data_IF_288611121498
#
_entry.id   IF_288611121498
#
_cell.length_a   1.000
_cell.length_b   1.000
_cell.length_c   1.000
_cell.angle_alpha   90.00
_cell.angle_beta   90.00
_cell.angle_gamma   90.00
#
_symmetry.space_group_name_H-M   'P 1'
#
loop_
_entity.id
_entity.type
_entity.pdbx_description
1 polymer ?
#
# COMPACT_ATOMS: atom_id res chain seq x y z
N UNK A 1 5.13 -13.78 18.59
CA UNK A 1 4.22 -13.05 19.23
C UNK A 1 3.45 -11.82 19.36
N UNK A 2 1.97 -11.83 19.96
CA UNK A 2 1.26 -10.39 19.45
C UNK A 2 1.20 -10.18 21.04
N UNK A 3 0.63 -8.81 21.32
CA UNK A 3 -0.27 -8.43 22.54
C UNK A 3 -1.59 -8.71 22.56
N UNK A 4 -1.96 -9.38 23.35
CA UNK A 4 -3.80 -9.55 23.65
C UNK A 4 -4.10 -8.46 24.15
N UNK A 5 -4.99 -7.33 23.67
CA UNK A 5 -5.45 -6.14 23.92
C UNK A 5 -6.14 -6.18 24.78
N UNK A 6 -7.10 -7.20 25.54
CA UNK A 6 -8.11 -7.37 26.32
C UNK A 6 -7.44 -7.91 27.62
N UNK A 7 -6.44 -9.28 26.92
CA UNK A 7 -5.86 -10.00 28.22
C UNK A 7 -4.82 -8.98 28.77
N UNK A 8 -4.19 -8.38 27.90
CA UNK A 8 -2.71 -7.40 28.25
C UNK A 8 -1.82 -8.30 28.52
N UNK A 9 -1.97 -9.74 27.41
CA UNK A 9 -0.32 -10.75 27.69
C UNK A 9 -0.45 -11.11 26.58
N UNK A 10 0.98 -10.88 26.15
CA UNK A 10 1.78 -11.70 25.18
C UNK A 10 1.36 -13.20 25.05
N UNK A 11 0.80 -13.37 23.56
CA UNK A 11 0.69 -14.71 22.81
C UNK A 11 1.76 -15.18 21.97
N UNK A 12 2.05 -16.01 22.01
CA UNK A 12 2.72 -16.82 20.58
C UNK A 12 1.77 -16.65 19.68
N UNK A 13 1.97 -16.44 18.34
CA UNK A 13 1.76 -16.48 17.58
C UNK A 13 2.05 -17.23 16.50
N UNK A 14 1.46 -18.58 15.98
CA UNK A 14 2.22 -19.69 15.31
C UNK A 14 2.38 -19.33 14.15
N UNK A 15 2.78 -20.09 12.81
CA UNK A 15 3.49 -19.62 11.59
C UNK A 15 2.45 -19.57 10.71
N UNK A 16 2.83 -17.84 10.87
CA UNK A 16 1.83 -17.31 9.06
C UNK A 16 2.19 -17.49 8.11
N UNK A 17 2.89 -18.08 8.35
CA UNK A 17 3.86 -18.16 6.45
C UNK A 17 4.10 -20.15 6.50
N UNK A 18 4.14 -20.58 5.39
CA UNK A 18 4.79 -22.05 5.22
C UNK A 18 6.02 -22.31 4.77
N UNK A 19 6.90 -23.27 5.21
CA UNK A 19 8.17 -23.83 5.03
C UNK A 19 8.41 -23.07 3.64
N UNK A 20 9.67 -22.32 3.66
CA UNK A 20 9.96 -22.00 2.44
C UNK A 20 9.78 -20.57 1.97
N UNK A 21 8.92 -20.14 2.71
CA UNK A 21 7.98 -18.62 2.02
C UNK A 21 8.88 -17.43 3.58
N UNK A 22 8.38 -16.39 2.69
CA UNK A 22 9.69 -15.47 3.10
C UNK A 22 9.51 -14.60 4.12
N UNK A 23 11.02 -14.57 5.24
CA UNK A 23 10.97 -13.58 6.40
C UNK A 23 10.88 -12.32 6.63
N UNK A 24 10.84 -11.45 5.73
CA UNK A 24 10.55 -9.90 5.53
C UNK A 24 9.26 -9.54 5.47
N UNK A 25 8.29 -9.07 6.29
CA UNK A 25 7.14 -8.31 5.94
C UNK A 25 7.29 -7.19 5.15
N UNK A 26 6.46 -7.32 4.24
CA UNK A 26 6.41 -5.85 3.63
C UNK A 26 5.63 -4.98 3.92
N UNK A 27 5.15 -3.72 3.76
CA UNK A 27 4.22 -2.73 4.26
C UNK A 27 3.00 -3.38 4.21
N UNK A 28 2.00 -3.05 5.31
CA UNK A 28 0.89 -3.46 5.82
C UNK A 28 -0.18 -2.50 6.23
N UNK A 29 -1.37 -2.76 5.92
CA UNK A 29 -2.49 -1.63 5.94
C UNK A 29 -4.12 -2.46 6.43
N UNK A 30 -4.51 -1.87 6.97
CA UNK A 30 -5.51 -2.81 7.91
C UNK A 30 -7.25 -2.15 7.43
N UNK A 31 -8.15 -3.03 7.11
CA UNK A 31 -9.03 -2.18 6.77
C UNK A 31 -9.88 -2.17 8.21
N UNK A 32 -10.79 -0.98 9.01
CA UNK A 32 -11.61 -1.43 9.67
C UNK A 32 -13.13 -1.26 9.24
N UNK A 33 -14.22 -1.57 9.68
CA UNK A 33 -15.89 -1.52 9.42
C UNK A 33 -15.86 -0.10 10.23
N UNK A 34 -17.39 0.25 9.82
CA UNK A 34 -17.88 0.97 10.69
C UNK A 34 -17.65 1.29 12.41
N UNK A 35 -17.47 0.09 12.64
CA UNK A 35 -17.78 0.14 14.43
C UNK A 35 -15.98 0.33 14.91
N UNK A 36 -14.82 0.70 14.01
CA UNK A 36 -13.38 1.08 14.07
C UNK A 36 -12.76 -0.64 14.01
N UNK A 37 -13.54 -1.94 14.37
CA UNK A 37 -12.90 -3.14 14.51
C UNK A 37 -11.96 -3.55 12.75
N UNK A 38 -10.95 -3.74 12.83
CA UNK A 38 -10.05 -4.22 12.07
C UNK A 38 -10.44 -5.58 11.28
N UNK A 39 -11.00 -5.88 10.46
CA UNK A 39 -12.27 -6.57 9.65
C UNK A 39 -11.28 -7.54 8.58
N UNK A 40 -10.37 -6.61 8.00
CA UNK A 40 -9.19 -7.26 7.51
C UNK A 40 -8.03 -6.62 7.10
N UNK A 41 -6.74 -7.57 6.85
CA UNK A 41 -5.00 -6.95 7.18
C UNK A 41 -4.70 -7.64 5.57
N UNK A 42 -3.79 -6.82 5.11
CA UNK A 42 -3.16 -6.89 3.94
C UNK A 42 -1.46 -6.79 4.30
N UNK A 43 -1.44 -7.27 2.96
CA UNK A 43 0.17 -7.08 2.91
C UNK A 43 0.66 -6.94 2.00
N UNK A 44 1.61 -5.78 1.28
CA UNK A 44 1.90 -5.43 0.02
C UNK A 44 3.25 -6.40 0.04
N UNK A 45 3.68 -7.21 -1.11
CA UNK A 45 5.17 -8.09 -1.03
C UNK A 45 5.27 -8.10 -2.50
N UNK A 46 6.59 -7.01 -3.05
CA UNK A 46 6.80 -6.89 -4.38
C UNK A 46 5.78 -5.93 -4.93
N UNK A 47 5.12 -6.91 -6.36
CA UNK A 47 4.17 -6.21 -6.96
C UNK A 47 2.64 -7.37 -6.29
N UNK A 48 2.56 -8.07 -5.09
CA UNK A 48 1.37 -9.26 -5.00
C UNK A 48 0.59 -8.53 -3.29
N UNK A 49 -0.14 -8.43 -3.61
CA UNK A 49 -1.15 -8.04 -2.00
C UNK A 49 -1.61 -9.33 -1.53
N UNK A 50 -0.83 -9.78 -0.34
CA UNK A 50 -1.92 -10.98 -0.05
C UNK A 50 -2.63 -10.20 1.20
N UNK A 51 -3.82 -11.10 1.66
CA UNK A 51 -4.78 -10.79 3.01
C UNK A 51 -4.53 -11.68 3.72
N UNK A 52 -4.62 -11.20 5.03
CA UNK A 52 -4.63 -12.21 6.65
C UNK A 52 -5.54 -13.20 6.69
N UNK A 53 -5.45 -14.45 6.45
CA UNK A 53 -6.53 -15.06 7.29
C UNK A 53 -6.41 -15.54 8.59
N UNK A 54 -7.31 -15.07 9.29
CA UNK A 54 -7.56 -14.68 10.84
C UNK A 54 -7.91 -16.53 11.01
N UNK A 55 -8.58 -17.32 10.48
CA UNK A 55 -9.19 -18.59 10.74
C UNK A 55 -7.99 -19.42 10.57
N UNK A 56 -7.20 -19.44 9.84
CA UNK A 56 -6.29 -20.87 9.27
C UNK A 56 -4.82 -19.59 9.74
N UNK A 57 -4.28 -18.44 10.36
CA UNK A 57 -3.34 -18.18 10.72
C UNK A 57 -2.26 -17.84 9.49
N UNK A 58 -2.70 -17.98 8.59
CA UNK A 58 -1.89 -17.61 7.27
C UNK A 58 -2.19 -16.09 6.44
N UNK A 59 -1.19 -16.01 5.63
CA UNK A 59 -1.13 -15.31 4.65
C UNK A 59 -1.49 -15.49 3.49
N UNK A 60 -2.56 -15.08 2.39
CA UNK A 60 -3.18 -15.90 1.35
C UNK A 60 -3.13 -14.69 0.55
N UNK A 61 -2.87 -14.75 -1.24
CA UNK A 61 -2.12 -13.90 -2.15
C UNK A 61 -3.79 -13.76 -2.67
N UNK A 62 -3.78 -12.48 -2.53
CA UNK A 62 -5.15 -11.98 -2.70
C UNK A 62 -5.44 -11.72 -4.24
N UNK A 63 -4.15 -10.14 -4.66
CA UNK A 63 -4.36 -9.87 -5.96
C UNK A 63 -2.77 -9.86 -6.19
N UNK A 64 -2.32 -9.00 -7.81
CA UNK A 64 -1.60 -8.98 -8.49
C UNK A 64 -1.17 -7.40 -8.74
N UNK A 65 -0.56 -6.13 -8.69
CA UNK A 65 -0.69 -4.58 -8.70
C UNK A 65 -0.84 -4.99 -10.43
N UNK A 66 -1.33 -3.76 -11.19
CA UNK A 66 -1.45 -3.95 -12.42
C UNK A 66 -0.20 -3.41 -13.13
N UNK A 67 0.64 -2.18 -12.19
CA UNK A 67 1.79 -2.20 -12.43
C UNK A 67 2.83 -2.56 -11.95
N UNK A 68 3.96 -2.88 -12.38
CA UNK A 68 4.91 -3.63 -11.73
C UNK A 68 5.50 -2.35 -10.59
N UNK A 69 5.81 -2.33 -9.39
CA UNK A 69 6.52 -1.29 -8.84
C UNK A 69 7.68 -1.23 -8.95
N UNK A 70 8.49 -0.61 -9.41
CA UNK A 70 9.92 -0.32 -9.67
C UNK A 70 10.26 -0.71 -8.31
N UNK A 71 10.44 0.16 -7.72
CA UNK A 71 11.09 -0.31 -6.26
C UNK A 71 10.08 0.04 -5.02
N UNK A 72 9.87 -1.50 -4.34
CA UNK A 72 8.97 -1.77 -3.35
C UNK A 72 9.37 -0.73 -2.06
N UNK A 73 10.61 -0.55 -1.94
CA UNK A 73 11.69 0.24 -0.45
C UNK A 73 10.96 1.73 -0.76
N UNK A 74 10.35 2.33 -1.70
CA UNK A 74 10.20 3.62 -1.68
C UNK A 74 8.39 3.76 -1.79
N UNK A 75 7.61 2.80 -1.93
CA UNK A 75 6.57 2.70 -2.16
C UNK A 75 5.12 2.96 -1.06
N UNK A 76 4.42 4.00 -0.83
CA UNK A 76 3.66 3.91 0.83
C UNK A 76 2.85 2.91 0.40
N UNK A 77 1.62 2.31 1.50
CA UNK A 77 0.70 0.89 1.01
C UNK A 77 -0.04 1.45 2.32
N UNK A 78 -1.43 1.87 2.23
CA UNK A 78 -2.46 2.79 3.23
C UNK A 78 -3.51 1.90 2.66
N UNK A 79 -4.86 2.06 4.04
CA UNK A 79 -5.67 1.54 3.65
C UNK A 79 -7.03 3.48 3.98
N UNK A 80 -7.64 3.34 2.57
CA UNK A 80 -8.39 4.57 2.93
C UNK A 80 -9.95 4.18 2.14
N UNK A 81 -10.71 4.74 2.99
CA UNK A 81 -12.26 4.22 2.43
C UNK A 81 -12.53 2.99 2.07
N UNK A 82 -11.80 1.89 2.79
CA UNK A 82 -12.24 0.42 2.55
C UNK A 82 -11.41 0.12 1.11
N UNK A 83 -10.76 1.20 1.02
CA UNK A 83 -10.04 0.55 -0.64
C UNK A 83 -8.06 0.48 0.18
N UNK A 84 -7.85 -0.30 -0.99
CA UNK A 84 -5.77 -0.23 -0.51
C UNK A 84 -5.02 0.54 -1.52
N UNK A 85 -4.17 1.70 -1.17
CA UNK A 85 -3.80 2.02 -2.09
C UNK A 85 -2.39 2.17 -1.75
N UNK A 86 -1.65 1.67 -3.12
CA UNK A 86 -0.32 1.63 -3.40
C UNK A 86 0.36 3.28 -4.29
N UNK A 87 1.17 3.67 -2.92
CA UNK A 87 1.35 4.69 -3.35
C UNK A 87 2.99 4.88 -3.97
N UNK A 88 3.24 5.64 -5.38
CA UNK A 88 4.45 5.60 -5.60
C UNK A 88 4.56 6.69 -6.86
N UNK A 89 5.95 7.25 -6.41
CA UNK A 89 6.12 8.50 -6.61
C UNK A 89 6.44 8.16 -8.76
N UNK A 90 6.04 8.85 -10.19
CA UNK A 90 6.04 8.50 -10.74
C UNK A 90 7.58 9.14 -11.23
N UNK A 91 8.25 8.84 -11.96
CA UNK A 91 9.70 9.12 -12.67
C UNK A 91 9.43 10.01 -13.98
N UNK A 92 9.68 11.57 -14.02
CA UNK A 92 9.62 12.50 -15.02
C UNK A 92 10.92 11.48 -16.16
N UNK A 93 9.73 11.08 -17.45
CA UNK A 93 10.74 11.08 -18.43
C UNK A 93 12.04 11.67 -18.48
N UNK A 94 13.23 11.03 -18.65
CA UNK A 94 14.58 11.69 -18.97
C UNK A 94 14.38 12.47 -20.40
N UNK A 95 15.04 13.64 -20.76
CA UNK A 95 15.09 14.55 -21.59
C UNK A 95 14.74 13.74 -23.19
N UNK A 96 14.06 14.44 -24.04
CA UNK A 96 14.30 14.43 -25.94
C UNK A 96 14.21 16.18 -25.25
N UNK A 97 15.76 16.80 -26.27
CA UNK A 97 16.30 18.46 -26.30
C UNK A 97 15.23 18.64 -27.33
N UNK A 98 14.41 19.49 -26.63
CA UNK A 98 13.57 20.45 -28.00
C UNK A 98 12.84 21.82 -27.53
N UNK A 99 13.19 22.73 -28.46
CA UNK A 99 13.37 24.26 -27.94
C UNK A 99 12.13 24.59 -27.27
N UNK A 100 10.99 23.95 -27.08
CA UNK A 100 9.58 24.51 -26.62
C UNK A 100 9.59 24.02 -24.77
N UNK A 101 10.52 23.67 -24.35
CA UNK A 101 9.95 23.21 -23.03
C UNK A 101 10.62 23.99 -21.48
N UNK A 102 9.75 24.67 -21.33
CA UNK A 102 9.56 25.37 -20.42
C UNK A 102 8.54 25.30 -18.88
N UNK A 103 7.80 24.18 -19.73
CA UNK A 103 6.33 23.50 -19.08
C UNK A 103 6.70 22.77 -17.33
N UNK A 104 7.45 23.75 -16.49
CA UNK A 104 7.30 23.15 -15.33
C UNK A 104 7.07 21.70 -14.91
N UNK A 105 7.94 20.95 -15.35
CA UNK A 105 7.82 19.23 -14.74
C UNK A 105 7.40 19.23 -13.73
N UNK A 106 6.12 18.95 -13.76
CA UNK A 106 5.73 18.94 -12.46
C UNK A 106 5.46 17.50 -11.97
N UNK A 107 6.04 16.83 -10.69
CA UNK A 107 6.30 15.52 -10.20
C UNK A 107 4.37 15.33 -10.52
N UNK A 108 4.43 13.84 -10.84
CA UNK A 108 3.50 13.10 -10.85
C UNK A 108 3.60 11.95 -10.09
N UNK A 109 2.20 11.81 -9.12
CA UNK A 109 1.92 10.82 -8.55
C UNK A 109 1.13 10.33 -8.85
N UNK A 110 1.61 8.80 -8.91
CA UNK A 110 0.43 7.82 -9.31
C UNK A 110 0.13 6.69 -8.28
N UNK A 111 -1.13 6.06 -7.96
CA UNK A 111 -1.86 5.63 -6.71
C UNK A 111 -2.43 4.52 -7.89
N UNK A 112 -2.08 3.18 -7.52
CA UNK A 112 -3.26 1.71 -7.77
C UNK A 112 -3.56 1.61 -6.49
N UNK A 113 -5.19 1.85 -6.96
CA UNK A 113 -6.48 1.49 -5.97
C UNK A 113 -6.69 0.29 -6.39
N UNK A 114 -6.83 -0.55 -5.31
CA UNK A 114 -7.13 -2.20 -5.44
C UNK A 114 -8.57 -1.10 -4.18
N UNK A 115 -9.86 -2.32 -4.87
CA UNK A 115 -11.11 -2.53 -3.92
C UNK A 115 -11.03 -4.02 -3.65
N UNK A 116 -10.83 -4.54 -2.28
CA UNK A 116 -11.26 -5.41 -1.82
C UNK A 116 -12.42 -6.37 -2.33
N UNK A 117 -13.51 -5.34 -1.70
CA UNK A 117 -14.97 -6.24 -2.54
C UNK A 117 -15.14 -6.36 -3.88
N UNK A 118 -14.95 -5.99 -4.10
CA UNK A 118 -15.07 -5.79 -5.97
C UNK A 118 -13.77 -6.23 -6.67
N UNK A 119 -12.98 -6.57 -6.05
CA UNK A 119 -11.64 -7.04 -6.56
C UNK A 119 -11.00 -6.68 -7.91
N UNK A 120 -11.42 -4.90 -7.79
CA UNK A 120 -10.63 -4.46 -9.20
C UNK A 120 -10.07 -3.35 -8.62
N UNK A 121 -8.92 -3.04 -9.40
CA UNK A 121 -7.73 -2.05 -9.92
C UNK A 121 -8.22 -0.60 -10.69
N UNK A 122 -7.60 0.51 -10.26
CA UNK A 122 -7.79 1.49 -10.95
C UNK A 122 -6.43 1.82 -10.40
N UNK A 123 -6.19 3.14 -11.58
CA UNK A 123 -4.66 4.25 -11.24
C UNK A 123 -5.37 5.31 -11.42
N UNK A 124 -5.19 5.97 -10.10
CA UNK A 124 -5.22 7.42 -10.26
C UNK A 124 -3.71 8.39 -10.48
N UNK A 125 -3.75 9.50 -11.37
CA UNK A 125 -2.22 10.36 -11.24
C UNK A 125 -3.01 11.68 -10.71
N UNK A 126 -1.93 12.40 -10.12
CA UNK A 126 -2.51 13.83 -9.09
C UNK A 126 -0.83 14.31 -8.92
N UNK A 127 -0.78 15.77 -9.35
CA UNK A 127 0.01 16.55 -8.95
C UNK A 127 0.05 17.34 -7.65
N UNK A 128 1.17 16.90 -6.72
CA UNK A 128 1.94 17.61 -5.65
C UNK A 128 1.14 18.90 -5.92
N UNK A 129 1.14 19.89 -4.72
CA UNK A 129 0.93 21.50 -4.80
C UNK A 129 2.37 21.32 -4.53
N UNK A 130 3.38 21.08 -4.30
CA UNK A 130 4.36 21.48 -3.90
C UNK A 130 5.77 20.44 -5.51
N UNK A 131 6.41 21.39 -5.88
CA UNK A 131 7.53 20.45 -6.47
C UNK A 131 8.57 20.30 -5.50
N UNK A 132 8.52 18.89 -4.52
CA UNK A 132 9.50 18.38 -3.88
C UNK A 132 8.97 16.92 -3.97
N UNK A 133 9.87 16.04 -3.88
CA UNK A 133 10.12 14.69 -3.71
C UNK A 133 9.59 14.33 -2.80
N UNK A 134 8.26 13.51 -2.73
CA UNK A 134 7.47 12.60 -1.30
C UNK A 134 8.34 11.71 -1.36
N UNK A 135 8.79 11.39 -0.25
CA UNK A 135 9.23 9.68 0.33
C UNK A 135 7.82 9.67 1.06
N UNK A 136 7.19 8.04 0.07
CA UNK A 136 6.11 7.44 0.56
C UNK A 136 6.30 6.77 2.08
N UNK A 137 8.00 6.14 1.78
CA UNK A 137 8.25 5.84 3.25
C UNK A 137 7.91 6.33 4.95
N UNK A 138 7.52 7.53 4.26
CA UNK A 138 7.37 8.71 5.79
C UNK A 138 6.29 9.50 5.98
N UNK A 139 5.87 8.96 4.79
CA UNK A 139 4.49 10.23 3.84
C UNK A 139 3.13 9.64 4.57
N UNK A 140 1.99 10.11 5.10
CA UNK A 140 1.05 9.52 5.25
C UNK A 140 -0.22 9.90 4.64
N UNK A 141 -1.54 9.50 4.24
CA UNK A 141 -2.60 9.55 3.64
C UNK A 141 -3.87 9.73 4.34
N UNK A 142 -4.43 10.62 4.14
CA UNK A 142 -6.01 10.87 5.20
C UNK A 142 -6.86 11.47 4.54
N UNK A 143 -8.38 11.06 4.91
CA UNK A 143 -8.82 11.73 4.56
C UNK A 143 -9.34 13.53 5.76
N UNK A 144 -9.60 14.26 4.80
CA UNK A 144 -9.99 15.69 5.34
C UNK A 144 -11.16 15.92 5.12
N UNK A 145 -12.02 16.15 5.87
CA UNK A 145 -13.17 16.80 6.22
C UNK A 145 -13.18 18.17 5.44
N UNK A 146 -14.20 18.98 5.00
CA UNK A 146 -14.08 20.33 4.59
C UNK A 146 -15.60 21.20 4.93
#
# INVERSE_FOLDING_TARGET
MALGLWSGKWREIGDMWAEGERRRLGPVAALSGDDGRVTEVFMLDGNDVFRYDFASNRWLKEATTRRKILNTKSCGFVSMNGELYVLTSAKVPAEVPGPWRLLKKRLALEFQVYNPGTKKWRVLTTHPPVDAPIDFRTATLCTVEL
#
